data_IF_809188192684
#
_entry.id   IF_809188192684
#
_cell.length_a   1.000
_cell.length_b   1.000
_cell.length_c   1.000
_cell.angle_alpha   90.00
_cell.angle_beta   90.00
_cell.angle_gamma   90.00
#
_symmetry.space_group_name_H-M   'P 1'
#
loop_
_entity.id
_entity.type
_entity.pdbx_description
1 polymer ?
#
# COMPACT_ATOMS: atom_id res chain seq x y z
N UNK A 1 -11.18 -3.11 -41.68
CA UNK A 1 -10.57 -2.89 -39.82
C UNK A 1 -9.12 -2.72 -39.82
N UNK A 2 -8.91 -1.22 -40.13
CA UNK A 2 -7.90 -0.44 -40.24
C UNK A 2 -6.87 -0.71 -38.63
N UNK A 3 -5.76 -1.66 -38.53
CA UNK A 3 -4.80 -1.40 -37.44
C UNK A 3 -4.50 0.07 -36.88
N UNK A 4 -5.17 -0.02 -35.93
CA UNK A 4 -4.51 1.57 -35.10
C UNK A 4 -3.48 1.54 -34.92
N UNK A 5 -2.16 1.63 -35.56
CA UNK A 5 -0.77 1.75 -35.03
C UNK A 5 -0.53 2.24 -33.49
N UNK A 6 -0.42 1.41 -32.35
CA UNK A 6 0.08 2.25 -31.03
C UNK A 6 1.49 2.19 -31.05
N UNK A 7 2.21 3.00 -32.19
CA UNK A 7 3.54 3.97 -32.40
C UNK A 7 3.13 5.32 -32.29
N UNK A 8 3.82 5.87 -31.47
CA UNK A 8 3.50 7.35 -31.42
C UNK A 8 5.10 7.77 -31.54
N UNK A 9 5.12 8.96 -32.31
CA UNK A 9 6.40 9.51 -32.94
C UNK A 9 6.85 9.73 -31.30
N UNK A 10 8.34 9.86 -31.27
CA UNK A 10 8.65 10.94 -30.31
C UNK A 10 8.93 12.30 -30.03
N UNK A 11 8.73 12.89 -31.03
CA UNK A 11 8.62 14.27 -31.24
C UNK A 11 7.04 14.81 -30.37
N UNK A 12 6.21 13.65 -30.76
CA UNK A 12 5.19 14.07 -29.87
C UNK A 12 4.95 14.04 -28.40
N UNK A 13 5.36 13.07 -28.33
CA UNK A 13 5.72 12.81 -26.81
C UNK A 13 6.82 13.69 -26.23
N UNK A 14 7.63 14.17 -27.05
CA UNK A 14 8.38 15.15 -26.39
C UNK A 14 7.54 16.56 -26.08
N UNK A 15 7.12 17.14 -27.23
CA UNK A 15 5.75 18.27 -27.48
C UNK A 15 5.04 18.31 -25.75
N UNK A 16 4.58 17.23 -26.00
CA UNK A 16 3.28 17.01 -24.49
C UNK A 16 4.17 16.77 -23.29
N UNK A 17 5.45 16.33 -23.10
CA UNK A 17 6.25 16.11 -22.06
C UNK A 17 6.71 17.92 -21.56
N UNK A 18 7.40 18.71 -23.00
CA UNK A 18 8.24 20.09 -22.43
C UNK A 18 6.68 20.70 -22.29
N UNK A 19 5.70 21.00 -22.78
CA UNK A 19 4.59 21.65 -22.38
C UNK A 19 3.77 21.38 -20.91
N UNK A 20 3.86 20.37 -20.53
CA UNK A 20 3.96 20.22 -18.93
C UNK A 20 4.69 20.54 -18.46
N UNK A 21 6.16 20.33 -18.57
CA UNK A 21 7.33 21.24 -18.02
C UNK A 21 7.19 22.39 -18.03
N UNK A 22 7.08 23.70 -18.37
CA UNK A 22 6.90 24.78 -18.83
C UNK A 22 5.76 25.47 -18.24
N UNK A 23 4.87 24.92 -17.61
CA UNK A 23 3.41 25.06 -17.23
C UNK A 23 3.99 24.77 -15.34
N UNK A 24 3.66 25.77 -14.76
CA UNK A 24 4.11 26.12 -13.49
C UNK A 24 3.30 24.83 -12.64
N UNK A 25 2.59 24.00 -13.19
CA UNK A 25 2.16 22.95 -13.13
C UNK A 25 3.08 21.40 -13.18
N UNK A 26 4.22 21.37 -13.81
CA UNK A 26 4.85 20.49 -14.05
C UNK A 26 5.33 19.67 -12.42
N UNK A 27 5.32 20.48 -11.19
CA UNK A 27 5.06 19.57 -9.65
C UNK A 27 3.41 18.76 -9.14
N UNK A 28 2.21 19.67 -10.47
CA UNK A 28 1.41 19.18 -10.17
C UNK A 28 0.50 18.17 -11.56
N UNK A 29 0.97 18.63 -12.65
CA UNK A 29 0.99 17.97 -13.75
C UNK A 29 1.70 16.08 -14.09
N UNK A 30 2.69 16.06 -13.10
CA UNK A 30 2.75 14.51 -12.67
C UNK A 30 1.82 14.01 -11.35
N UNK A 31 0.93 13.63 -11.63
CA UNK A 31 -0.25 12.85 -11.17
C UNK A 31 0.59 11.86 -10.22
N UNK A 32 1.20 12.53 -8.82
CA UNK A 32 1.85 11.89 -8.32
C UNK A 32 0.74 11.63 -7.03
N UNK A 33 0.66 10.67 -6.71
CA UNK A 33 0.12 10.54 -5.37
C UNK A 33 0.90 10.30 -3.88
N UNK A 34 1.02 11.23 -2.91
CA UNK A 34 1.67 11.31 -1.76
C UNK A 34 1.07 9.96 -1.11
N UNK A 35 2.29 9.04 -0.49
CA UNK A 35 1.77 7.96 0.46
C UNK A 35 1.66 8.61 1.73
N UNK A 36 1.78 10.52 2.31
CA UNK A 36 1.45 10.85 3.59
C UNK A 36 2.70 10.54 4.43
N UNK A 37 3.73 9.98 3.70
CA UNK A 37 5.05 9.61 4.71
C UNK A 37 6.30 11.42 3.73
N UNK A 38 6.47 11.72 4.12
CA UNK A 38 6.92 12.63 3.62
C UNK A 38 8.63 11.76 3.02
N UNK A 39 9.53 11.52 4.26
CA UNK A 39 10.89 11.05 3.70
C UNK A 39 11.06 10.05 2.50
N UNK A 40 9.46 8.90 2.86
CA UNK A 40 9.04 8.17 1.32
C UNK A 40 8.98 8.84 0.40
N UNK A 41 7.80 9.79 0.55
CA UNK A 41 8.11 10.25 -1.24
C UNK A 41 8.83 11.16 -1.57
N UNK A 42 9.71 12.05 -0.75
CA UNK A 42 11.18 12.18 -1.18
C UNK A 42 11.73 11.29 -1.95
N UNK A 43 12.13 9.95 -1.50
CA UNK A 43 12.96 9.01 -1.96
C UNK A 43 12.10 8.01 -3.22
N UNK A 44 10.81 8.17 -3.04
CA UNK A 44 10.42 7.78 -4.29
C UNK A 44 9.79 8.45 -5.48
N UNK A 45 9.73 9.80 -5.05
CA UNK A 45 8.74 11.06 -5.69
C UNK A 45 7.37 10.78 -5.60
N UNK A 46 6.74 10.15 -4.55
CA UNK A 46 5.28 9.35 -4.30
C UNK A 46 4.80 8.24 -5.27
N UNK A 47 3.77 7.76 -5.20
CA UNK A 47 3.19 6.69 -6.35
C UNK A 47 2.69 7.16 -7.50
N UNK A 48 3.44 6.14 -8.67
CA UNK A 48 3.33 6.98 -10.18
C UNK A 48 2.37 6.38 -11.07
N UNK A 49 1.59 6.43 -12.14
CA UNK A 49 0.70 5.98 -12.62
C UNK A 49 1.49 4.91 -13.38
N UNK A 50 0.61 3.43 -13.65
CA UNK A 50 0.92 2.37 -14.23
C UNK A 50 2.23 1.97 -13.67
N UNK A 51 2.36 2.31 -12.04
CA UNK A 51 3.16 1.42 -11.47
C UNK A 51 1.92 0.36 -10.46
N UNK A 52 3.22 -0.57 -10.22
CA UNK A 52 2.95 -1.92 -9.17
C UNK A 52 3.93 -1.98 -8.05
N UNK A 53 3.36 -1.64 -6.93
CA UNK A 53 3.63 -1.41 -6.09
C UNK A 53 3.75 -2.65 -4.93
N UNK A 54 4.54 -3.19 -4.20
CA UNK A 54 4.33 -4.59 -3.73
C UNK A 54 5.22 -4.13 -2.40
N UNK A 55 4.32 -4.65 -1.15
CA UNK A 55 4.65 -3.98 -0.04
C UNK A 55 4.48 -5.90 0.88
N UNK A 56 5.83 -5.92 0.87
CA UNK A 56 6.08 -6.86 1.87
C UNK A 56 6.77 -7.01 2.88
N UNK A 57 6.41 -7.95 3.33
CA UNK A 57 6.65 -8.34 5.48
C UNK A 57 6.60 -9.76 5.63
N UNK A 58 6.58 -9.62 6.88
CA UNK A 58 6.55 -11.23 7.62
C UNK A 58 4.79 -10.78 8.01
N UNK A 59 4.23 -11.56 8.54
CA UNK A 59 3.29 -11.70 9.30
C UNK A 59 3.16 -10.63 10.50
N UNK A 60 2.12 -10.34 11.02
CA UNK A 60 1.82 -9.10 12.10
C UNK A 60 3.21 -8.12 11.44
N UNK A 61 3.53 -7.83 10.66
CA UNK A 61 4.55 -6.06 10.73
C UNK A 61 3.61 -5.38 10.81
N UNK A 62 2.41 -4.98 9.76
CA UNK A 62 1.73 -4.12 9.53
C UNK A 62 1.23 -3.67 8.13
N UNK A 63 1.75 -4.38 7.53
CA UNK A 63 1.56 -4.46 5.88
C UNK A 63 -0.10 -3.88 5.51
N UNK A 64 -1.08 -4.43 6.26
CA UNK A 64 -2.49 -4.34 5.87
C UNK A 64 -2.73 -2.74 6.50
N UNK A 65 -2.34 -2.44 7.87
CA UNK A 65 -2.14 -0.75 8.01
C UNK A 65 -1.96 -0.42 7.37
N UNK A 66 -0.02 -0.31 6.70
CA UNK A 66 0.55 0.62 5.77
C UNK A 66 -0.25 1.00 4.80
N UNK A 67 -0.75 0.20 4.06
CA UNK A 67 -1.46 -0.15 2.96
C UNK A 67 -2.74 0.77 3.08
N UNK A 68 -3.04 0.46 3.95
CA UNK A 68 -4.76 1.36 4.83
C UNK A 68 -4.50 2.75 4.96
N UNK A 69 -3.35 3.21 6.08
CA UNK A 69 -3.23 4.43 6.16
C UNK A 69 -2.62 5.47 4.94
N UNK A 70 -1.56 4.76 3.66
CA UNK A 70 -1.57 5.03 2.57
C UNK A 70 -2.99 5.34 1.80
N UNK A 71 -3.62 4.72 1.81
CA UNK A 71 -5.27 4.82 1.37
C UNK A 71 -5.99 5.90 1.60
N UNK A 72 -6.00 5.60 3.38
CA UNK A 72 -7.03 6.98 4.28
C UNK A 72 -6.45 7.99 3.84
N UNK A 73 -4.63 8.52 3.42
CA UNK A 73 -4.32 9.29 3.55
C UNK A 73 -4.52 10.38 2.03
N UNK A 74 -4.62 9.23 0.98
CA UNK A 74 -5.01 9.57 -0.29
C UNK A 74 -6.86 10.23 -0.45
N UNK A 75 -7.46 9.43 0.11
CA UNK A 75 -9.03 9.62 0.18
C UNK A 75 -9.33 10.60 1.28
N UNK A 76 -8.80 10.56 2.40
CA UNK A 76 -9.42 10.92 3.69
C UNK A 76 -8.45 12.95 3.36
N UNK A 77 -7.43 13.02 3.22
CA UNK A 77 -6.96 13.89 3.33
C UNK A 77 -6.19 14.67 1.78
N UNK A 78 -6.05 14.03 0.41
CA UNK A 78 -6.54 14.60 -0.51
C UNK A 78 -8.11 14.28 -1.35
N UNK A 79 -8.57 13.87 -1.06
CA UNK A 79 -10.09 13.81 -1.60
C UNK A 79 -9.69 12.83 -2.89
N UNK A 80 -8.63 11.87 -3.24
CA UNK A 80 -8.85 11.74 -4.42
C UNK A 80 -9.36 10.25 -3.68
N UNK A 81 -10.36 9.64 -5.10
CA UNK A 81 -10.90 8.21 -5.06
C UNK A 81 -10.01 6.64 -5.26
N UNK A 82 -10.10 6.09 -4.08
CA UNK A 82 -9.22 4.94 -3.40
C UNK A 82 -10.07 3.82 -3.77
N UNK A 83 -9.83 2.48 -4.05
CA UNK A 83 -10.40 1.15 -4.07
C UNK A 83 -9.54 0.57 -3.62
N UNK A 84 -9.92 -0.13 -2.60
CA UNK A 84 -9.19 -1.31 -1.58
C UNK A 84 -9.64 -2.55 -1.61
N UNK A 85 -9.34 -3.95 -2.60
CA UNK A 85 -9.69 -5.50 -2.67
C UNK A 85 -8.76 -5.72 -1.10
N UNK A 86 -9.88 -6.15 0.04
CA UNK A 86 -9.27 -6.55 0.97
C UNK A 86 -9.66 -8.19 0.87
N UNK A 87 -9.09 -9.51 1.17
CA UNK A 87 -9.13 -10.47 1.44
C UNK A 87 -8.70 -11.42 2.09
N UNK A 88 -8.37 -10.90 3.19
CA UNK A 88 -7.84 -11.23 4.41
C UNK A 88 -8.59 -11.09 5.57
N UNK A 89 -10.12 -9.82 5.64
CA UNK A 89 -10.62 -9.50 7.13
C UNK A 89 -11.67 -9.24 6.29
N UNK A 90 -12.60 -9.02 7.09
CA UNK A 90 -14.56 -9.02 7.05
C UNK A 90 -14.56 -7.92 6.50
N UNK A 91 -15.61 -7.02 6.25
CA UNK A 91 -16.14 -5.68 5.95
C UNK A 91 -15.56 -4.65 7.34
N UNK A 92 -16.54 -5.50 8.43
CA UNK A 92 -16.58 -4.53 9.98
C UNK A 92 -15.00 -4.47 10.44
N UNK A 93 -13.75 -5.74 10.63
CA UNK A 93 -12.90 -5.71 10.94
C UNK A 93 -11.90 -4.52 10.03
N UNK A 94 -12.06 -4.29 8.62
CA UNK A 94 -11.28 -3.44 8.56
C UNK A 94 -11.56 -1.85 8.31
N UNK A 95 -13.45 -1.38 8.77
CA UNK A 95 -13.78 -0.52 8.90
C UNK A 95 -13.77 -0.35 10.43
N UNK A 96 -13.93 -1.38 11.33
CA UNK A 96 -13.05 -0.76 12.72
C UNK A 96 -11.50 -0.20 12.89
N UNK A 97 -11.03 -1.14 12.18
CA UNK A 97 -9.20 -0.51 11.52
C UNK A 97 -9.18 0.74 11.28
N UNK A 98 -9.83 1.13 10.63
CA UNK A 98 -9.49 2.55 9.88
C UNK A 98 -10.96 3.47 10.77
N UNK A 99 -11.58 3.34 11.58
CA UNK A 99 -12.09 4.00 12.59
C UNK A 99 -11.18 4.54 13.48
N UNK A 100 -10.60 3.14 14.35
CA UNK A 100 -9.31 3.19 15.40
C UNK A 100 -8.63 4.27 14.62
N UNK A 101 -7.69 3.91 13.51
CA UNK A 101 -6.76 4.64 13.11
C UNK A 101 -6.83 6.31 12.45
N UNK A 102 -8.09 6.45 12.46
CA UNK A 102 -8.12 7.90 12.23
C UNK A 102 -8.67 8.49 13.37
N UNK A 103 -9.19 7.99 14.28
CA UNK A 103 -9.88 8.59 15.80
C UNK A 103 -8.61 8.14 16.81
N UNK A 104 -7.28 7.65 16.78
CA UNK A 104 -6.37 7.53 17.41
C UNK A 104 -7.04 6.64 18.96
N UNK A 105 -7.95 5.80 18.45
CA UNK A 105 -8.46 5.56 20.18
C UNK A 105 -7.61 3.65 19.53
N UNK A 106 -7.95 2.76 21.18
CA UNK A 106 -7.72 1.48 20.63
C UNK A 106 -8.63 0.64 20.24
N UNK A 107 -8.54 -0.17 18.72
CA UNK A 107 -9.37 -1.07 17.98
C UNK A 107 -9.57 -1.88 19.11
N UNK A 108 -9.22 -2.47 19.97
CA UNK A 108 -9.80 -3.55 20.99
C UNK A 108 -10.61 -2.76 22.01
N UNK A 109 -10.19 -2.04 22.38
CA UNK A 109 -11.73 -1.48 22.72
C UNK A 109 -13.09 -1.11 22.32
N UNK A 110 -12.64 -0.57 21.73
CA UNK A 110 -14.04 -0.60 20.21
C UNK A 110 -14.71 -1.61 19.75
N UNK A 111 -13.77 -3.16 19.55
CA UNK A 111 -14.39 -4.38 19.38
C UNK A 111 -14.89 -4.37 20.91
N UNK A 112 -14.83 -4.17 21.62
CA UNK A 112 -15.55 -5.17 22.98
C UNK A 112 -16.63 -4.11 23.60
N UNK A 113 -16.88 -3.18 23.62
CA UNK A 113 -17.70 -2.34 23.49
C UNK A 113 -17.31 -1.63 24.46
N UNK A 114 -16.06 -1.58 25.16
CA UNK A 114 -15.46 -0.73 25.94
C UNK A 114 -15.14 0.95 25.87
N UNK A 115 -16.06 1.62 25.43
CA UNK A 115 -16.15 2.72 25.40
C UNK A 115 -15.79 4.06 26.39
N UNK A 116 -14.50 4.52 26.62
CA UNK A 116 -14.66 6.07 27.38
C UNK A 116 -15.17 6.85 26.69
N UNK A 117 -16.00 7.91 27.59
CA UNK A 117 -16.54 8.99 27.41
C UNK A 117 -15.78 9.75 26.14
N UNK A 118 -14.82 10.07 26.67
CA UNK A 118 -14.02 11.19 25.55
C UNK A 118 -13.91 10.73 24.08
N UNK A 119 -13.61 9.25 24.02
CA UNK A 119 -13.31 8.53 23.14
C UNK A 119 -14.61 8.82 21.86
N UNK A 120 -15.71 9.08 22.27
CA UNK A 120 -16.75 8.89 21.57
C UNK A 120 -16.66 9.90 20.84
N UNK A 121 -16.83 11.14 20.75
CA UNK A 121 -16.37 12.51 20.03
C UNK A 121 -15.35 12.22 18.70
N UNK A 122 -14.39 11.45 19.25
CA UNK A 122 -13.12 10.87 18.37
C UNK A 122 -13.56 10.13 17.17
N UNK A 123 -14.27 9.56 17.82
CA UNK A 123 -14.87 8.49 16.67
C UNK A 123 -16.20 8.88 16.09
N UNK A 124 -16.81 9.73 16.93
CA UNK A 124 -17.60 10.46 15.28
C UNK A 124 -16.87 11.63 14.72
N UNK A 125 -16.31 11.87 15.10
CA UNK A 125 -15.38 12.80 14.20
C UNK A 125 -14.67 12.04 12.83
N UNK A 126 -14.00 10.72 13.44
CA UNK A 126 -13.18 9.71 12.07
C UNK A 126 -14.46 9.49 11.47
N UNK A 127 -15.75 9.33 11.88
CA UNK A 127 -16.33 8.26 11.24
C UNK A 127 -17.10 9.40 10.01
N UNK A 128 -17.31 10.85 10.35
CA UNK A 128 -17.26 12.12 9.45
C UNK A 128 -16.79 11.89 8.29
N UNK A 129 -15.39 11.69 8.24
CA UNK A 129 -14.24 12.16 7.64
C UNK A 129 -13.91 10.54 6.60
N UNK A 130 -14.67 9.55 7.48
CA UNK A 130 -14.19 8.17 6.82
C UNK A 130 -15.33 8.57 5.34
N UNK A 131 -16.97 8.98 6.40
CA UNK A 131 -18.56 8.87 5.56
C UNK A 131 -17.91 9.78 4.05
N UNK A 132 -17.24 10.93 4.32
CA UNK A 132 -17.22 12.00 3.20
C UNK A 132 -16.05 11.71 2.37
N UNK A 133 -14.80 10.92 2.78
CA UNK A 133 -13.85 10.27 2.16
C UNK A 133 -14.06 9.29 0.85
N UNK A 134 -13.96 9.70 -0.37
CA UNK A 134 -14.04 8.35 -1.55
C UNK A 134 -13.14 7.29 -1.45
N UNK A 135 -13.49 6.87 -0.58
CA UNK A 135 -12.76 5.02 -0.10
C UNK A 135 -13.62 4.08 -0.48
N UNK A 136 -13.28 3.46 -1.43
CA UNK A 136 -13.97 2.33 -1.98
C UNK A 136 -13.45 0.71 -1.42
N UNK A 137 -14.30 0.19 -0.57
CA UNK A 137 -13.60 -1.13 0.21
C UNK A 137 -14.34 -2.38 -0.22
N UNK A 138 -13.73 -3.29 -1.13
CA UNK A 138 -14.49 -4.60 -1.57
C UNK A 138 -13.79 -5.81 -0.49
N UNK A 139 -14.56 -6.29 0.53
CA UNK A 139 -14.30 -7.07 1.29
C UNK A 139 -14.32 -8.55 0.74
N UNK A 140 -13.75 -9.51 -0.10
CA UNK A 140 -14.25 -10.61 -0.85
C UNK A 140 -12.99 -11.47 -0.69
N UNK A 141 -13.10 -13.29 -0.24
CA UNK A 141 -12.22 -13.99 -0.32
C UNK A 141 -11.67 -14.33 -1.94
N UNK A 142 -12.92 -14.42 -3.44
CA UNK A 142 -13.12 -14.61 -4.45
C UNK A 142 -12.29 -13.33 -5.33
N UNK A 143 -11.53 -12.46 -4.58
CA UNK A 143 -10.91 -11.56 -5.64
C UNK A 143 -10.45 -12.10 -6.80
N UNK A 144 -10.82 -12.47 -7.65
CA UNK A 144 -9.40 -12.41 -9.03
C UNK A 144 -9.30 -11.31 -9.59
N UNK A 145 -7.63 -10.89 -10.56
CA UNK A 145 -7.35 -9.83 -11.51
C UNK A 145 -8.31 -9.40 -12.65
N UNK A 146 -9.27 -10.42 -13.19
CA UNK A 146 -10.58 -9.97 -13.87
C UNK A 146 -11.59 -9.34 -13.44
N UNK A 147 -11.90 -9.94 -11.45
CA UNK A 147 -12.93 -9.34 -10.93
C UNK A 147 -12.05 -7.93 -10.79
N UNK A 148 -11.45 -7.93 -9.77
CA UNK A 148 -10.82 -6.36 -10.00
C UNK A 148 -11.19 -5.59 -10.81
N UNK A 149 -10.64 -5.86 -12.04
CA UNK A 149 -10.64 -5.09 -13.15
C UNK A 149 -12.43 -4.66 -13.57
N UNK A 150 -12.65 -5.43 -13.80
CA UNK A 150 -14.36 -5.20 -13.90
C UNK A 150 -15.34 -4.04 -12.84
N UNK A 151 -15.01 -4.45 -11.22
CA UNK A 151 -14.87 -3.41 -10.81
C UNK A 151 -14.68 -1.99 -10.53
N UNK A 152 -13.17 -2.24 -11.06
CA UNK A 152 -12.67 -0.24 -10.79
C UNK A 152 -12.81 -0.21 -12.15
N UNK A 153 -13.37 -0.84 -13.49
CA UNK A 153 -14.01 0.18 -14.31
C UNK A 153 -15.81 0.48 -14.46
N UNK A 154 -16.09 -0.24 -13.68
CA UNK A 154 -17.21 0.16 -13.33
C UNK A 154 -17.25 1.61 -12.42
N UNK A 155 -16.15 1.37 -11.51
CA UNK A 155 -15.99 2.53 -10.69
C UNK A 155 -15.50 3.57 -10.83
N UNK A 156 -14.34 3.51 -12.23
CA UNK A 156 -13.97 4.47 -12.80
C UNK A 156 -15.15 5.73 -13.85
N UNK A 157 -16.49 5.04 -13.85
CA UNK A 157 -17.31 5.29 -14.77
C UNK A 157 -18.51 6.47 -13.93
N UNK A 158 -18.13 6.56 -12.74
CA UNK A 158 -18.39 7.16 -11.41
C UNK A 158 -17.58 8.11 -10.67
N UNK A 159 -16.48 7.53 -10.83
CA UNK A 159 -15.38 8.26 -9.72
C UNK A 159 -13.84 7.83 -10.16
N UNK A 160 -13.19 9.09 -10.11
CA UNK A 160 -11.91 9.21 -10.94
C UNK A 160 -10.91 8.48 -10.04
N UNK A 161 -11.15 7.36 -9.65
CA UNK A 161 -10.18 6.22 -9.26
C UNK A 161 -8.43 6.74 -9.35
N UNK A 162 -7.73 6.93 -8.31
CA UNK A 162 -6.75 7.40 -8.07
C UNK A 162 -5.33 6.28 -7.96
N UNK A 163 -6.10 5.61 -6.82
CA UNK A 163 -5.47 3.97 -5.85
C UNK A 163 -6.06 3.01 -6.31
N UNK A 164 -5.26 1.95 -6.31
CA UNK A 164 -6.00 0.64 -5.77
C UNK A 164 -4.87 0.34 -5.34
N UNK A 165 -5.55 -0.62 -4.25
CA UNK A 165 -5.01 -1.25 -2.95
C UNK A 165 -5.30 -2.97 -3.52
N UNK A 166 -4.69 -3.83 -2.93
CA UNK A 166 -5.19 -5.14 -3.19
C UNK A 166 -3.83 -6.12 -1.99
N UNK A 167 -5.10 -5.99 -1.12
CA UNK A 167 -4.66 -7.30 0.57
C UNK A 167 -5.41 -8.37 0.04
N UNK A 168 -4.36 -9.47 -0.04
CA UNK A 168 -2.92 -9.70 -0.02
C UNK A 168 -2.78 -10.72 -1.38
N UNK A 169 -1.90 -10.86 -1.41
CA UNK A 169 -1.34 -11.65 -2.54
C UNK A 169 -1.72 -13.58 -2.46
N UNK A 170 -0.99 -13.59 -1.35
CA UNK A 170 -1.34 -15.19 -0.95
C UNK A 170 -2.97 -15.81 -0.87
N UNK A 171 -3.66 -14.86 -0.68
CA UNK A 171 -5.39 -15.36 -0.89
C UNK A 171 -5.91 -15.65 -2.30
N UNK A 172 -5.15 -14.83 -3.15
CA UNK A 172 -5.13 -14.83 -4.64
C UNK A 172 -4.72 -16.34 -5.28
N UNK A 173 -4.00 -17.06 -4.66
CA UNK A 173 -3.16 -17.97 -5.01
C UNK A 173 -4.16 -19.57 -4.90
N UNK A 174 -4.71 -20.15 -5.70
CA UNK A 174 -5.29 -21.26 -5.02
C UNK A 174 -4.89 -22.55 -6.10
N UNK A 175 -3.86 -23.18 -6.55
CA UNK A 175 -2.90 -23.74 -7.58
C UNK A 175 -2.11 -24.13 -7.50
N UNK A 176 -0.92 -23.95 -8.36
CA UNK A 176 0.36 -24.08 -8.85
C UNK A 176 0.74 -22.66 -8.21
N UNK A 177 1.52 -22.77 -7.06
CA UNK A 177 2.21 -21.27 -6.52
C UNK A 177 2.78 -20.23 -7.67
N UNK A 178 3.76 -21.12 -8.17
CA UNK A 178 4.63 -20.22 -9.15
C UNK A 178 4.07 -19.94 -10.41
N UNK A 179 3.08 -20.80 -11.26
CA UNK A 179 2.41 -20.26 -12.34
C UNK A 179 1.26 -18.54 -11.75
N UNK A 180 0.66 -19.10 -11.22
CA UNK A 180 -0.13 -18.54 -9.95
C UNK A 180 0.10 -17.20 -9.78
N UNK A 181 1.08 -17.00 -9.13
CA UNK A 181 1.66 -15.77 -8.71
C UNK A 181 2.12 -14.99 -10.44
N UNK A 182 2.76 -15.67 -11.14
CA UNK A 182 2.77 -15.23 -12.31
C UNK A 182 1.90 -14.18 -12.87
N UNK A 183 0.67 -15.08 -13.25
CA UNK A 183 -0.40 -14.72 -14.09
C UNK A 183 -1.11 -13.49 -12.84
N UNK A 184 -1.20 -13.50 -11.57
CA UNK A 184 -1.49 -12.64 -10.82
C UNK A 184 -1.18 -11.08 -10.86
N UNK A 185 0.59 -11.47 -10.60
CA UNK A 185 1.64 -10.22 -10.64
C UNK A 185 1.69 -9.61 -11.90
N UNK A 186 1.71 -10.41 -13.20
CA UNK A 186 1.42 -9.83 -14.64
C UNK A 186 -0.09 -9.19 -15.00
N UNK A 187 -0.91 -9.80 -14.46
CA UNK A 187 -2.14 -9.13 -14.73
C UNK A 187 -2.49 -7.61 -13.82
N UNK A 188 -1.63 -7.98 -12.55
CA UNK A 188 -1.92 -6.53 -11.89
C UNK A 188 -1.51 -5.11 -12.43
N UNK A 189 -0.05 -5.65 -13.08
CA UNK A 189 1.17 -4.97 -13.77
C UNK A 189 0.12 -4.62 -15.04
N UNK A 190 -0.71 -5.37 -15.54
CA UNK A 190 -1.09 -5.01 -16.80
C UNK A 190 -2.57 -3.87 -16.26
N UNK A 191 -3.49 -3.89 -15.85
CA UNK A 191 -4.30 -3.16 -14.45
C UNK A 191 -3.39 -2.18 -14.49
N UNK A 192 -2.71 -1.81 -14.22
CA UNK A 192 -1.89 -0.91 -13.30
C UNK A 192 -1.70 0.41 -14.80
N UNK A 193 -0.91 -0.49 -15.58
CA UNK A 193 -0.63 0.17 -17.13
C UNK A 193 -1.78 0.82 -18.00
N UNK A 194 -2.77 -0.13 -18.19
CA UNK A 194 -3.98 0.04 -18.82
C UNK A 194 -4.48 1.31 -18.13
N UNK A 195 -4.74 1.38 -16.85
CA UNK A 195 -5.84 2.50 -16.14
C UNK A 195 -4.91 3.42 -16.17
N UNK A 196 -3.62 3.62 -16.02
CA UNK A 196 -2.45 4.39 -15.54
C UNK A 196 -2.79 4.80 -14.25
N UNK A 197 -3.00 3.99 -12.72
CA UNK A 197 -3.13 4.17 -11.49
C UNK A 197 -2.02 3.43 -10.95
N UNK A 198 -1.47 3.28 -10.09
CA UNK A 198 -0.87 2.66 -8.82
C UNK A 198 -1.55 2.13 -8.34
N UNK A 199 -0.70 0.68 -8.54
CA UNK A 199 -1.54 -0.37 -7.50
C UNK A 199 -0.33 -1.06 -6.72
N UNK A 200 -1.21 -0.72 -5.35
CA UNK A 200 -0.30 -1.41 -3.90
C UNK A 200 -0.82 -2.77 -3.82
N UNK A 201 0.30 -3.95 -3.42
CA UNK A 201 0.08 -5.68 -3.43
C UNK A 201 0.97 -5.38 -2.16
N UNK A 202 0.13 -6.12 -1.52
CA UNK A 202 0.57 -6.50 -0.27
C UNK A 202 1.05 -8.14 -0.49
N UNK A 203 2.23 -8.49 0.82
CA UNK A 203 2.65 -9.86 0.06
C UNK A 203 3.54 -10.00 1.43
N UNK A 204 3.10 -11.40 1.64
CA UNK A 204 3.99 -12.13 3.21
C UNK A 204 5.08 -12.99 2.52
N UNK A 205 6.11 -12.56 2.99
CA UNK A 205 7.52 -13.31 3.23
C UNK A 205 7.36 -14.49 4.08
N UNK A 206 8.29 -15.90 3.37
CA UNK A 206 8.41 -16.87 3.81
C UNK A 206 9.48 -16.75 5.67
N UNK A 207 9.32 -17.84 6.23
CA UNK A 207 9.85 -18.04 7.43
C UNK A 207 10.95 -18.13 7.32
N UNK A 208 11.72 -18.16 6.03
CA UNK A 208 13.20 -18.65 6.34
C UNK A 208 14.04 -17.61 7.04
N UNK A 209 14.02 -16.10 6.96
CA UNK A 209 14.32 -14.48 7.49
C UNK A 209 14.03 -14.66 8.63
N UNK A 210 13.36 -15.21 9.27
CA UNK A 210 13.72 -15.70 10.96
C UNK A 210 14.80 -16.58 11.54
N UNK A 211 15.38 -17.24 10.65
CA UNK A 211 16.25 -17.82 10.72
C UNK A 211 17.61 -17.19 10.85
N UNK A 212 17.70 -16.22 10.29
CA UNK A 212 19.11 -15.04 9.99
C UNK A 212 19.29 -14.08 11.61
N UNK A 213 20.78 -14.04 11.67
CA UNK A 213 21.24 -13.12 12.56
C UNK A 213 20.08 -11.56 11.92
N UNK A 214 20.82 -10.99 10.86
CA UNK A 214 19.88 -10.17 10.67
C UNK A 214 18.62 -10.29 9.83
N UNK A 215 17.94 -9.87 10.72
CA UNK A 215 15.68 -10.47 10.05
C UNK A 215 15.62 -9.51 9.16
N UNK A 216 15.72 -8.09 8.58
CA UNK A 216 15.83 -7.31 7.79
C UNK A 216 15.48 -7.71 6.47
N UNK A 217 14.46 -7.45 5.99
CA UNK A 217 13.90 -8.33 4.35
C UNK A 217 14.85 -8.25 3.57
N UNK A 218 15.25 -8.70 2.46
CA UNK A 218 16.03 -8.64 0.74
C UNK A 218 15.39 -8.70 -0.16
N UNK A 219 15.40 -8.40 -1.42
CA UNK A 219 14.99 -9.10 -2.64
C UNK A 219 15.39 -10.31 -2.60
N UNK A 220 16.24 -10.91 -2.27
CA UNK A 220 16.53 -12.55 -2.65
C UNK A 220 15.19 -13.38 -2.11
N UNK A 221 14.25 -12.59 -0.39
CA UNK A 221 13.59 -13.31 0.31
C UNK A 221 11.97 -13.68 -0.39
N UNK A 222 12.05 -12.97 -1.51
CA UNK A 222 11.04 -13.19 -2.97
C UNK A 222 11.59 -14.05 -3.94
N UNK A 223 12.79 -14.47 -4.08
CA UNK A 223 13.28 -15.51 -5.19
C UNK A 223 11.91 -16.58 -5.41
N UNK A 224 11.50 -17.33 -4.82
CA UNK A 224 10.49 -18.12 -4.79
C UNK A 224 9.22 -17.44 -5.64
N UNK A 225 9.24 -16.10 -5.53
CA UNK A 225 7.85 -15.34 -6.48
C UNK A 225 8.61 -14.51 -7.12
N UNK A 226 9.69 -15.01 -7.90
CA UNK A 226 10.34 -13.96 -9.42
C UNK A 226 9.73 -13.12 -10.04
N UNK A 227 8.41 -13.72 -10.64
CA UNK A 227 7.24 -13.21 -11.23
C UNK A 227 7.35 -11.14 -10.63
N UNK A 228 7.29 -11.65 -9.07
CA UNK A 228 6.97 -10.47 -8.26
C UNK A 228 8.21 -9.53 -8.24
N UNK A 229 9.47 -10.32 -8.15
CA UNK A 229 10.61 -9.18 -8.58
C UNK A 229 10.40 -8.42 -9.71
N UNK A 230 10.18 -9.38 -10.87
CA UNK A 230 10.31 -8.37 -12.17
C UNK A 230 9.92 -7.66 -12.68
N UNK A 231 8.48 -7.43 -11.98
CA UNK A 231 7.11 -7.03 -12.63
C UNK A 231 6.92 -5.73 -11.76
N UNK A 232 7.31 -5.80 -10.25
CA UNK A 232 7.24 -4.93 -9.17
C UNK A 232 7.90 -3.40 -9.78
N UNK A 233 8.01 -2.56 -9.73
CA UNK A 233 8.32 -0.91 -10.64
C UNK A 233 9.35 -0.63 -9.20
N UNK A 234 8.22 -0.68 -7.58
CA UNK A 234 8.83 -0.52 -6.05
C UNK A 234 8.18 -1.58 -5.90
N UNK A 235 9.42 -1.96 -4.56
CA UNK A 235 9.26 -3.21 -3.84
C UNK A 235 9.29 -2.55 -1.72
N UNK A 236 8.64 -2.67 -1.19
CA UNK A 236 8.94 -1.95 -0.08
C UNK A 236 8.72 -3.30 1.16
N UNK A 237 9.64 -3.50 1.81
CA UNK A 237 9.82 -4.00 2.45
C UNK A 237 9.22 -3.55 4.06
N UNK A 238 8.30 -3.65 4.93
CA UNK A 238 8.51 -3.46 6.43
C UNK A 238 8.72 -4.19 7.12
N UNK A 239 9.74 -3.93 8.34
CA UNK A 239 10.42 -4.36 9.23
C UNK A 239 9.69 -3.96 10.37
N UNK A 240 9.29 -4.54 11.71
CA UNK A 240 9.59 -4.11 13.11
C UNK A 240 10.59 -4.69 13.73
N UNK A 241 11.74 -4.29 14.55
CA UNK A 241 12.08 -4.84 15.20
C UNK A 241 12.12 -5.85 16.66
N UNK A 242 11.00 -5.03 17.10
CA UNK A 242 10.53 -5.28 18.07
C UNK A 242 9.54 -6.43 18.22
N UNK A 243 8.99 -7.03 16.76
CA UNK A 243 8.56 -8.80 16.38
C UNK A 243 9.19 -9.52 17.09
N UNK A 244 10.46 -9.33 17.00
CA UNK A 244 11.65 -10.66 16.45
C UNK A 244 12.64 -10.62 17.97
N UNK A 245 12.35 -9.47 19.02
CA UNK A 245 13.41 -9.70 20.13
C UNK A 245 12.33 -9.28 21.05
N UNK A 246 12.44 -9.99 22.04
CA UNK A 246 11.44 -9.90 23.14
C UNK A 246 12.16 -9.17 24.50
N UNK A 247 10.96 -8.37 25.17
CA UNK A 247 11.15 -7.34 26.19
C UNK A 247 12.60 -7.58 27.22
N UNK A 248 13.04 -8.59 26.95
CA UNK A 248 14.33 -8.66 28.44
C UNK A 248 15.83 -8.84 27.05
N UNK A 249 15.91 -8.23 26.20
CA UNK A 249 17.04 -7.94 25.77
C UNK A 249 17.07 -6.52 25.43
N UNK A 250 15.77 -5.84 24.72
CA UNK A 250 15.36 -4.76 25.09
C UNK A 250 15.52 -3.38 26.09
N UNK A 251 15.75 -4.00 27.16
CA UNK A 251 15.93 -3.05 28.21
C UNK A 251 17.77 -2.99 28.43
N UNK A 252 18.77 -2.84 27.52
CA UNK A 252 20.05 -2.65 27.64
C UNK A 252 20.81 -1.84 27.14
N UNK A 253 19.86 -1.39 25.38
CA UNK A 253 20.54 -0.92 24.09
C UNK A 253 19.38 -0.24 23.34
N UNK A 254 18.04 -0.78 23.39
CA UNK A 254 17.35 -0.31 22.33
C UNK A 254 15.76 0.32 22.82
N UNK A 255 15.61 0.72 24.13
CA UNK A 255 14.56 1.54 24.23
C UNK A 255 14.11 2.62 23.17
N UNK A 256 15.00 3.04 22.70
CA UNK A 256 14.71 4.02 21.09
C UNK A 256 13.91 3.21 19.96
N UNK A 257 14.22 2.00 20.09
CA UNK A 257 13.08 1.35 18.76
C UNK A 257 11.81 0.91 18.59
N UNK A 258 11.35 1.27 20.14
CA UNK A 258 10.19 0.49 20.47
C UNK A 258 9.15 0.99 19.71
N UNK A 259 7.61 0.19 18.79
CA UNK A 259 7.59 0.92 17.71
C UNK A 259 8.29 1.67 16.38
N UNK A 260 9.29 1.49 16.39
CA UNK A 260 9.96 1.76 15.46
C UNK A 260 10.09 0.89 13.83
N UNK A 261 9.08 1.63 13.36
CA UNK A 261 9.34 0.10 11.72
C UNK A 261 10.27 1.14 10.88
N UNK A 262 10.69 0.46 10.08
CA UNK A 262 11.69 0.52 8.44
C UNK A 262 10.92 0.35 7.63
N UNK A 263 10.85 1.08 6.82
CA UNK A 263 10.23 0.74 5.49
C UNK A 263 11.24 0.95 4.19
N UNK A 264 11.99 -0.23 4.10
CA UNK A 264 13.20 -0.77 3.19
C UNK A 264 12.37 -0.99 1.60
N UNK A 265 12.83 0.05 1.03
CA UNK A 265 12.84 0.23 -0.31
C UNK A 265 13.90 -0.89 -0.98
N UNK A 266 13.66 -1.94 -1.30
CA UNK A 266 14.15 -2.95 -1.73
C UNK A 266 14.27 -2.92 -3.35
N UNK A 267 13.54 -2.65 -4.52
CA UNK A 267 13.43 -2.02 -5.87
C UNK A 267 13.05 -1.00 -5.99
N UNK A 268 13.49 -0.21 -6.49
CA UNK A 268 12.82 0.98 -6.79
C UNK A 268 13.52 1.33 -8.64
N UNK A 269 12.60 0.79 -9.74
CA UNK A 269 13.02 1.20 -11.32
C UNK A 269 13.77 1.95 -11.35
N UNK A 270 12.84 3.13 -11.11
CA UNK A 270 13.22 5.10 -11.63
C UNK A 270 14.23 5.50 -10.28
N UNK A 271 14.76 5.10 -9.47
CA UNK A 271 15.05 5.92 -8.15
C UNK A 271 15.84 4.88 -7.96
N UNK A 272 16.56 5.67 -5.99
CA UNK A 272 17.17 5.32 -5.35
C UNK A 272 16.92 4.05 -4.64
N UNK A 273 17.68 3.33 -3.79
CA UNK A 273 16.83 2.81 -2.62
C UNK A 273 17.36 3.01 -1.64
N UNK A 274 17.03 3.03 -0.12
CA UNK A 274 16.74 3.45 1.29
C UNK A 274 16.08 2.70 1.93
N UNK A 275 16.11 3.04 3.36
CA UNK A 275 15.14 3.05 4.37
C UNK A 275 14.41 4.35 4.80
N UNK A 276 13.32 4.51 4.98
CA UNK A 276 12.76 5.30 5.79
C UNK A 276 11.92 4.78 7.41
N UNK A 277 12.66 5.49 8.65
CA UNK A 277 11.64 4.86 9.38
C UNK A 277 10.63 5.31 10.06
N UNK A 278 9.55 4.75 10.27
CA UNK A 278 8.56 5.26 10.68
C UNK A 278 8.06 5.26 11.93
N UNK A 279 6.87 5.56 13.32
CA UNK A 279 6.30 5.26 14.16
C UNK A 279 5.22 4.55 13.93
N UNK A 280 5.20 3.16 14.42
CA UNK A 280 3.17 2.31 14.43
C UNK A 280 3.01 2.32 15.73
N UNK A 281 1.99 2.99 15.71
CA UNK A 281 1.17 2.49 17.19
C UNK A 281 -0.14 1.49 17.08
N UNK A 282 0.35 0.56 17.21
CA UNK A 282 0.07 -0.61 17.32
C UNK A 282 -1.62 -0.79 18.23
N UNK A 283 -2.10 0.24 19.56
CA UNK A 283 -3.52 0.33 19.35
C UNK A 283 -4.17 0.36 18.81
N UNK A 284 -3.84 1.64 18.09
CA UNK A 284 -4.48 1.88 16.66
C UNK A 284 -4.18 1.66 15.39
N UNK A 285 -3.56 0.86 15.43
CA UNK A 285 -3.21 -0.24 13.69
C UNK A 285 -2.72 1.05 13.05
N UNK A 286 -2.22 2.17 13.39
CA UNK A 286 -1.35 3.20 12.60
C UNK A 286 0.03 3.84 12.34
N UNK A 287 0.78 3.55 11.72
CA UNK A 287 2.12 4.53 11.25
C UNK A 287 1.92 5.93 11.52
N UNK A 288 2.47 6.74 11.54
CA UNK A 288 3.05 8.27 11.35
C UNK A 288 4.28 8.10 11.23
N UNK A 289 5.02 9.49 10.84
CA UNK A 289 6.27 9.91 10.35
C UNK A 289 7.05 10.27 11.78
N UNK A 290 8.01 9.96 12.32
CA UNK A 290 9.15 10.16 13.33
C UNK A 290 8.76 12.00 13.47
#
# INVERSE_FOLDING_TARGET
MGHKTCLTPITDLLTGFIDRAETSSFAQSVTRLSTGFTDLDEITAGLHPGQLIVLAGRPSMGKTSLAMNIAEHVACVKGDPVAVFNMEMSTDNITMRALSSRAWTDARRLCAGRTHDDDWPRWCNAAKELANAPLFIAASSENTVEKIRAEIMQLKQKQNVRLIVVDCLQRMIHGDKAEEITKIVRGLKSLAMELQLPVILTSQLNKEIDCRVDKRPKVSDLLHMGALIDEADLIFFLYRHEIYYCDEVLEQEEDSLLGIAEVIIGKHRNGPLGSVRIRFFGECVRFKEL
#
